data_IF_189086489720
#
_entry.id   IF_189086489720
#
_cell.length_a   1.000
_cell.length_b   1.000
_cell.length_c   1.000
_cell.angle_alpha   90.00
_cell.angle_beta   90.00
_cell.angle_gamma   90.00
#
_symmetry.space_group_name_H-M   'P 1'
#
loop_
_entity.id
_entity.type
_entity.pdbx_description
1 polymer ?
#
# COMPACT_ATOMS: atom_id res chain seq x y z
N UNK A 1 -8.64 -12.61 11.57
CA UNK A 1 -8.62 -12.85 10.28
C UNK A 1 -9.78 -11.81 9.68
N UNK A 2 -9.73 -11.17 8.46
CA UNK A 2 -11.27 -10.65 7.84
C UNK A 2 -11.26 -10.61 6.40
N UNK A 3 -12.01 -10.20 6.15
CA UNK A 3 -12.22 -10.38 4.16
C UNK A 3 -11.39 -9.50 3.56
N UNK A 4 -10.49 -9.00 4.17
CA UNK A 4 -9.47 -7.96 3.51
C UNK A 4 -8.23 -8.72 3.44
N UNK A 5 -8.16 -9.56 4.43
CA UNK A 5 -6.37 -10.58 4.22
C UNK A 5 -6.03 -11.44 3.09
N UNK A 6 -7.03 -11.62 2.40
CA UNK A 6 -6.93 -12.53 1.29
C UNK A 6 -6.32 -11.56 -0.04
N UNK A 7 -6.51 -10.36 0.43
CA UNK A 7 -6.73 -9.25 -1.02
C UNK A 7 -4.79 -8.52 -0.04
N UNK A 8 -4.75 -8.11 1.22
CA UNK A 8 -3.58 -7.95 1.62
C UNK A 8 -2.72 -8.89 1.25
N UNK A 9 -2.51 -10.18 1.38
CA UNK A 9 -2.16 -11.20 0.70
C UNK A 9 -1.56 -11.03 -0.57
N UNK A 10 -2.31 -10.77 -1.37
CA UNK A 10 -2.55 -10.62 -3.00
C UNK A 10 -1.33 -9.12 -3.22
N UNK A 11 -1.72 -8.14 -2.40
CA UNK A 11 -1.03 -6.94 -2.39
C UNK A 11 0.82 -7.41 -2.31
N UNK A 12 0.77 -8.29 -1.11
CA UNK A 12 2.40 -8.17 -0.69
C UNK A 12 2.88 -9.37 -2.33
N UNK A 13 2.02 -10.11 -2.28
CA UNK A 13 3.00 -11.06 -3.23
C UNK A 13 3.38 -10.29 -4.62
N UNK A 14 2.81 -9.11 -5.05
CA UNK A 14 2.85 -8.20 -6.16
C UNK A 14 4.04 -7.45 -6.01
N UNK A 15 4.60 -7.17 -5.00
CA UNK A 15 5.71 -6.35 -4.79
C UNK A 15 7.14 -7.11 -5.56
N UNK A 16 7.88 -6.26 -5.88
CA UNK A 16 9.06 -6.23 -6.32
C UNK A 16 9.86 -6.87 -4.99
N UNK A 17 10.94 -7.41 -5.62
CA UNK A 17 11.77 -8.62 -4.57
C UNK A 17 12.96 -7.84 -3.55
N UNK A 18 12.95 -6.97 -3.91
CA UNK A 18 13.80 -5.59 -3.72
C UNK A 18 13.07 -4.71 -2.36
N UNK A 19 11.51 -4.67 -2.30
CA UNK A 19 10.73 -4.00 -1.19
C UNK A 19 11.20 -4.64 -0.26
N UNK A 20 11.16 -4.00 0.96
CA UNK A 20 11.38 -4.14 2.35
C UNK A 20 9.80 -3.54 3.39
N UNK A 21 8.90 -4.22 3.43
CA UNK A 21 7.82 -3.98 4.35
C UNK A 21 8.39 -3.60 5.75
N UNK A 22 7.82 -2.92 6.39
CA UNK A 22 7.98 -3.14 7.85
C UNK A 22 7.74 -3.83 8.46
N UNK A 23 8.90 -4.02 9.54
CA UNK A 23 8.01 -5.43 10.50
C UNK A 23 6.55 -4.62 11.10
N UNK A 24 5.73 -6.36 10.89
CA UNK A 24 4.67 -6.06 11.80
C UNK A 24 3.31 -5.52 10.61
N UNK A 25 4.19 -5.04 9.28
CA UNK A 25 3.23 -4.26 8.34
C UNK A 25 1.51 -4.75 8.16
N UNK A 26 1.33 -6.11 8.61
CA UNK A 26 0.16 -6.56 8.43
C UNK A 26 -1.41 -5.47 8.68
N UNK A 27 -1.32 -4.40 8.93
CA UNK A 27 -2.53 -3.31 9.35
C UNK A 27 -2.20 -2.78 8.22
N UNK A 28 -0.72 -2.23 7.76
CA UNK A 28 -0.90 -1.60 6.57
C UNK A 28 -0.82 -2.32 5.27
N UNK A 29 -1.05 -3.64 4.87
CA UNK A 29 -1.38 -3.91 3.80
C UNK A 29 -3.14 -4.09 3.71
N UNK A 30 -3.74 -4.10 5.20
CA UNK A 30 -5.45 -4.21 5.53
C UNK A 30 -5.60 -2.67 4.88
N UNK A 31 -4.95 -1.62 5.23
CA UNK A 31 -5.03 -0.35 5.07
C UNK A 31 -5.18 -0.49 3.24
N UNK A 32 -4.59 -0.83 2.86
CA UNK A 32 -3.82 -0.79 0.98
C UNK A 32 -4.85 -1.77 0.33
N UNK A 33 -5.33 -2.93 0.76
CA UNK A 33 -6.32 -3.71 0.60
C UNK A 33 -7.86 -2.65 0.55
N UNK A 34 -7.40 -1.92 1.91
CA UNK A 34 -9.47 -0.82 1.18
C UNK A 34 -9.00 0.23 0.48
N UNK A 35 -7.53 0.76 0.42
CA UNK A 35 -7.64 1.54 -0.48
C UNK A 35 -7.80 1.26 -2.45
N UNK A 36 -7.30 -0.80 -2.66
CA UNK A 36 -7.68 -1.93 -3.53
C UNK A 36 -8.97 -1.38 -3.77
N UNK A 37 -9.78 -1.71 -2.82
CA UNK A 37 -11.30 -1.59 -3.17
C UNK A 37 -12.18 0.02 -3.14
N UNK A 38 -11.47 0.70 -2.70
CA UNK A 38 -12.44 2.24 -3.36
C UNK A 38 -11.84 2.96 -4.55
N UNK A 39 -10.03 2.51 -5.10
CA UNK A 39 -9.79 3.27 -5.60
C UNK A 39 -9.20 2.07 -7.28
N UNK A 40 -8.99 1.66 -6.56
CA UNK A 40 -8.48 0.14 -7.64
C UNK A 40 -6.94 0.18 -8.05
N UNK A 41 -6.99 0.54 -9.41
CA UNK A 41 -5.99 1.15 -10.49
C UNK A 41 -5.40 2.46 -10.10
N UNK A 42 -6.49 2.98 -9.99
CA UNK A 42 -6.65 4.49 -9.54
C UNK A 42 -5.83 5.10 -8.49
N UNK A 43 -5.17 4.28 -7.65
CA UNK A 43 -4.35 4.62 -6.06
C UNK A 43 -3.28 5.22 -6.30
N UNK A 44 -2.96 6.10 -5.94
CA UNK A 44 -1.98 7.08 -5.85
C UNK A 44 -0.60 6.67 -4.90
N UNK A 45 0.56 7.69 -5.04
CA UNK A 45 1.70 7.18 -4.35
C UNK A 45 1.22 8.17 -3.01
N UNK A 46 0.39 9.09 -3.24
CA UNK A 46 -0.14 10.10 -2.08
C UNK A 46 -0.76 9.28 -1.62
N UNK A 47 -1.90 8.54 -1.74
CA UNK A 47 -2.66 7.32 -1.26
C UNK A 47 -2.47 6.49 -0.12
N UNK A 48 -1.27 5.98 -1.00
CA UNK A 48 -0.29 4.96 -0.25
C UNK A 48 0.56 5.85 1.27
N UNK A 49 0.96 6.74 1.09
CA UNK A 49 1.99 7.13 1.82
C UNK A 49 0.73 8.01 2.91
N UNK A 50 -0.95 8.37 2.81
CA UNK A 50 -1.56 8.92 3.70
C UNK A 50 -2.16 7.37 4.79
N UNK A 51 -2.25 6.11 4.10
CA UNK A 51 -2.33 4.90 4.70
C UNK A 51 -1.42 4.56 5.38
N UNK A 52 0.53 5.11 4.84
CA UNK A 52 1.45 4.69 5.71
C UNK A 52 1.29 5.52 6.71
N UNK A 53 0.95 6.57 6.51
CA UNK A 53 1.11 8.01 7.59
C UNK A 53 0.20 7.47 8.92
N UNK A 54 -1.05 7.08 8.38
CA UNK A 54 -2.12 6.52 9.21
C UNK A 54 -1.86 5.34 10.32
N UNK A 55 -1.12 4.52 9.57
CA UNK A 55 -0.24 3.12 9.97
C UNK A 55 0.81 3.34 11.09
N UNK A 56 2.03 4.01 10.47
CA UNK A 56 2.80 4.36 11.49
C UNK A 56 2.74 5.58 12.23
N UNK A 57 1.69 6.84 12.69
CA UNK A 57 1.04 7.37 13.61
C UNK A 57 0.78 6.13 14.78
N UNK A 58 0.29 5.02 14.72
CA UNK A 58 0.19 4.05 15.86
C UNK A 58 1.05 3.31 16.14
N UNK A 59 2.38 3.09 15.60
CA UNK A 59 3.71 2.54 15.60
C UNK A 59 4.73 3.22 16.05
N UNK A 60 4.77 4.56 15.18
CA UNK A 60 5.51 5.70 15.67
C UNK A 60 5.28 7.15 15.40
N UNK A 61 4.44 7.39 15.97
CA UNK A 61 4.04 8.70 15.80
C UNK A 61 5.43 10.10 16.09
N UNK A 62 6.67 9.60 16.48
CA UNK A 62 7.85 10.93 15.82
C UNK A 62 8.36 10.69 14.87
N UNK A 63 7.94 10.01 13.88
CA UNK A 63 8.49 9.42 12.49
C UNK A 63 8.19 10.92 11.48
N UNK A 64 9.59 11.05 11.20
CA UNK A 64 9.91 12.96 10.35
C UNK A 64 9.01 12.74 9.36
N UNK A 65 8.74 11.66 8.50
CA UNK A 65 7.98 11.72 7.43
C UNK A 65 6.42 11.58 7.49
N UNK A 66 6.23 11.77 8.91
CA UNK A 66 4.48 12.12 9.37
C UNK A 66 4.13 13.74 8.87
N UNK A 67 4.51 13.99 7.34
CA UNK A 67 3.86 15.31 6.59
C UNK A 67 3.31 15.19 5.53
N UNK A 68 2.52 15.54 5.25
CA UNK A 68 1.61 15.52 3.73
C UNK A 68 2.76 15.18 2.36
N UNK A 69 2.25 14.59 1.71
CA UNK A 69 3.48 13.92 0.81
C UNK A 69 4.25 14.92 -0.33
N UNK A 70 3.28 15.68 -0.68
CA UNK A 70 4.01 17.21 -1.28
C UNK A 70 4.96 17.97 -0.83
N UNK A 71 5.68 17.58 0.53
CA UNK A 71 6.14 18.17 1.55
C UNK A 71 7.40 17.35 1.81
N UNK A 72 6.95 16.34 1.82
CA UNK A 72 8.53 15.24 1.02
C UNK A 72 9.38 15.23 0.06
N UNK A 73 10.97 14.76 0.45
CA UNK A 73 11.38 15.06 -0.68
C UNK A 73 11.47 14.05 -1.56
N UNK A 74 11.97 13.85 -3.12
CA UNK A 74 11.29 12.75 -4.23
C UNK A 74 12.47 12.10 -3.41
N UNK A 75 13.10 11.51 -2.66
CA UNK A 75 13.72 10.46 -2.83
C UNK A 75 12.62 9.46 -1.71
N UNK A 76 12.19 10.07 -0.66
CA UNK A 76 11.28 9.67 0.41
C UNK A 76 9.72 9.38 -0.51
N UNK A 77 9.24 10.90 -1.43
CA UNK A 77 8.16 9.59 -2.24
C UNK A 77 8.42 8.56 -2.79
N UNK A 78 9.33 8.36 -3.75
CA UNK A 78 10.05 7.47 -4.35
C UNK A 78 9.46 5.99 -3.58
N UNK A 79 9.70 5.90 -2.30
CA UNK A 79 9.52 4.67 -1.15
C UNK A 79 8.05 4.67 -1.78
N UNK A 80 6.96 4.99 -1.70
CA UNK A 80 5.38 4.89 -1.91
C UNK A 80 4.99 3.88 -3.35
N UNK A 81 6.05 4.21 -4.20
CA UNK A 81 5.92 3.40 -5.58
C UNK A 81 5.86 2.30 -5.80
N UNK A 82 6.89 1.33 -5.09
CA UNK A 82 6.60 0.03 -5.48
C UNK A 82 5.12 -0.64 -4.62
N UNK A 83 4.69 0.37 -3.99
CA UNK A 83 3.49 -0.38 -2.89
C UNK A 83 2.08 0.35 -3.99
N UNK A 84 1.81 1.32 -4.55
CA UNK A 84 1.53 1.94 -5.50
C UNK A 84 1.36 0.89 -6.36
N UNK A 85 2.21 0.61 -7.15
CA UNK A 85 2.47 -0.85 -8.44
C UNK A 85 1.75 -1.72 -8.40
N UNK A 86 2.23 -2.45 -6.73
CA UNK A 86 1.77 -4.24 -6.10
C UNK A 86 -0.20 -3.67 -5.90
N UNK A 87 -0.58 -2.55 -5.61
CA UNK A 87 -1.89 -2.36 -5.05
C UNK A 87 -2.34 -2.61 -6.36
N UNK A 88 -2.02 -1.34 -7.46
CA UNK A 88 -2.65 -1.57 -9.06
C UNK A 88 -2.44 -2.79 -9.18
N UNK A 89 -1.37 -3.37 -9.60
CA UNK A 89 -1.16 -5.12 -10.11
C UNK A 89 -2.21 -5.95 -9.25
N UNK A 90 -2.45 -5.90 -8.13
CA UNK A 90 -3.28 -6.89 -7.39
C UNK A 90 -5.19 -6.69 -8.03
N UNK A 91 -5.39 -5.37 -8.01
CA UNK A 91 -6.48 -4.65 -8.59
C UNK A 91 -6.58 -5.21 -9.97
N UNK A 92 -5.96 -5.76 -11.45
CA UNK A 92 -5.87 -6.14 -12.02
C UNK A 92 -5.98 -7.30 -12.35
N UNK A 93 -5.89 -8.15 -10.98
CA UNK A 93 -5.60 -9.30 -10.84
C UNK A 93 -6.75 -9.73 -10.46
N UNK A 94 -7.58 -9.24 -9.47
CA UNK A 94 -8.46 -9.91 -8.99
C UNK A 94 -9.68 -9.07 -10.24
N UNK A 95 -9.92 -8.63 -10.90
CA UNK A 95 -11.04 -8.03 -12.10
C UNK A 95 -10.94 -8.77 -13.39
N UNK A 96 -10.23 -9.91 -13.59
CA UNK A 96 -9.25 -10.64 -14.40
C UNK A 96 -10.41 -12.05 -14.47
N UNK A 97 -11.54 -11.79 -15.36
CA UNK A 97 -12.47 -13.23 -15.61
C UNK A 97 -11.24 -13.97 -15.46
N UNK A 98 -11.79 -15.60 -14.55
CA UNK A 98 -11.14 -16.58 -14.59
C UNK A 98 -11.47 -17.21 -16.18
N UNK A 99 -10.23 -17.57 -17.26
CA UNK A 99 -10.55 -17.52 -18.22
C UNK A 99 -10.61 -19.02 -18.45
N UNK A 100 -12.27 -19.41 -18.48
CA UNK A 100 -12.72 -20.37 -18.66
C UNK A 100 -11.65 -21.70 -19.61
#
# INVERSE_FOLDING_TARGET
MSHLDPIADLIRSCLPTEARPPEGADDLFRLYAVLLQAKGEQVTDEDVHNAWTAWTQTTDDTHRALVPFHDLDARTRALDAPYTLAIRTAARRLHRPATA
#
